data_IF_092051704940
#
_entry.id   IF_092051704940
#
_cell.length_a   1.000
_cell.length_b   1.000
_cell.length_c   1.000
_cell.angle_alpha   90.00
_cell.angle_beta   90.00
_cell.angle_gamma   90.00
#
_symmetry.space_group_name_H-M   'P 1'
#
loop_
_entity.id
_entity.type
_entity.pdbx_description
1 polymer ?
#
# COMPACT_ATOMS: atom_id res chain seq x y z
N UNK A 1 2.26 5.07 6.50
CA UNK A 1 1.10 5.24 6.02
C UNK A 1 0.89 3.87 5.21
N UNK A 2 -0.89 4.20 5.48
CA UNK A 2 -1.52 2.94 4.49
C UNK A 2 -2.33 3.44 3.08
N UNK A 3 -1.41 2.99 2.26
CA UNK A 3 -1.81 3.55 1.17
C UNK A 3 -2.84 2.41 0.09
N UNK A 4 -2.39 1.20 0.88
CA UNK A 4 -3.25 -0.13 -0.38
C UNK A 4 -4.06 -1.06 0.57
N UNK A 5 -5.07 -1.46 -0.18
CA UNK A 5 -6.33 -2.91 0.50
C UNK A 5 -4.92 -3.87 1.03
N UNK A 6 -4.34 -4.33 0.52
CA UNK A 6 -2.69 -5.43 0.90
C UNK A 6 -2.35 -4.46 2.63
N UNK A 7 -2.30 -3.64 2.45
CA UNK A 7 -1.49 -2.72 3.71
C UNK A 7 -2.76 -2.75 4.72
N UNK A 8 -3.91 -2.43 4.42
CA UNK A 8 -5.21 -2.19 5.32
C UNK A 8 -5.07 -3.43 6.01
N UNK A 9 -5.33 -4.62 5.54
CA UNK A 9 -5.22 -5.92 5.48
C UNK A 9 -4.48 -6.10 6.36
N UNK A 10 -2.93 -6.10 6.30
CA UNK A 10 -2.08 -6.27 6.83
C UNK A 10 -1.32 -5.62 8.11
N UNK A 11 -2.07 -4.67 8.10
CA UNK A 11 -1.74 -3.35 9.11
C UNK A 11 -2.01 -4.06 10.60
N UNK A 12 -2.82 -5.02 11.11
CA UNK A 12 -3.06 -5.72 12.44
C UNK A 12 -3.70 -4.79 13.30
N UNK A 13 -4.26 -3.75 12.91
CA UNK A 13 -5.31 -3.00 13.16
C UNK A 13 -6.37 -3.74 13.56
N UNK A 14 -7.13 -3.25 14.63
CA UNK A 14 -8.59 -4.03 15.35
C UNK A 14 -9.45 -3.70 14.29
N UNK A 15 -10.29 -4.55 14.19
CA UNK A 15 -11.48 -4.61 13.55
C UNK A 15 -12.71 -3.16 14.16
N UNK A 16 -13.83 -2.79 13.40
CA UNK A 16 -14.70 -2.08 13.93
C UNK A 16 -15.47 -3.14 15.03
N UNK A 17 -16.00 -4.57 15.07
CA UNK A 17 -16.79 -5.25 15.73
C UNK A 17 -15.51 -5.71 16.70
N UNK A 18 -14.02 -5.82 16.59
CA UNK A 18 -13.46 -6.01 17.41
C UNK A 18 -13.21 -4.50 18.63
N UNK A 19 -13.29 -3.80 18.26
CA UNK A 19 -12.83 -2.65 19.53
C UNK A 19 -14.35 -2.08 19.54
N UNK A 20 -15.10 -2.36 18.96
CA UNK A 20 -17.05 -2.27 19.88
C UNK A 20 -17.01 -3.07 20.90
N UNK A 21 -16.76 -4.46 21.09
CA UNK A 21 -16.29 -5.88 21.67
C UNK A 21 -15.34 -5.40 22.80
N UNK A 22 -14.18 -4.76 22.66
CA UNK A 22 -12.91 -3.85 23.97
C UNK A 22 -13.71 -2.90 24.18
N UNK A 23 -14.30 -1.88 23.77
CA UNK A 23 -14.23 -0.53 23.91
C UNK A 23 -15.74 0.46 24.57
N UNK A 24 -16.68 -0.65 23.85
CA UNK A 24 -18.16 -0.30 23.90
C UNK A 24 -18.81 0.18 22.92
N UNK A 25 -19.98 0.11 22.79
CA UNK A 25 -20.91 0.94 21.35
C UNK A 25 -20.23 2.03 21.18
N UNK A 26 -20.43 2.91 22.43
CA UNK A 26 -20.51 4.77 22.18
C UNK A 26 -19.01 5.06 21.97
N UNK A 27 -18.42 4.39 22.57
CA UNK A 27 -16.80 4.95 21.88
C UNK A 27 -16.74 4.50 20.38
N UNK A 28 -16.89 3.45 20.37
CA UNK A 28 -16.77 3.10 18.97
C UNK A 28 -17.60 3.87 17.97
N UNK A 29 -18.14 4.41 17.75
CA UNK A 29 -19.70 5.33 17.28
C UNK A 29 -18.85 6.47 17.23
N UNK A 30 -18.29 6.97 18.78
CA UNK A 30 -17.79 8.61 18.71
C UNK A 30 -16.45 8.52 17.88
N UNK A 31 -15.61 7.71 17.45
CA UNK A 31 -14.65 7.43 16.76
C UNK A 31 -15.07 7.44 15.05
N UNK A 32 -15.89 6.82 14.47
CA UNK A 32 -16.75 7.10 13.69
C UNK A 32 -17.64 8.13 12.77
N UNK A 33 -18.04 8.35 14.36
CA UNK A 33 -18.34 9.78 14.02
C UNK A 33 -17.56 11.24 13.47
N UNK A 34 -16.72 10.69 14.22
CA UNK A 34 -15.33 12.32 13.64
C UNK A 34 -14.59 11.99 12.78
N UNK A 35 -14.62 10.46 12.55
CA UNK A 35 -14.01 10.39 11.26
C UNK A 35 -14.66 10.69 9.54
N UNK A 36 -16.07 10.52 9.65
CA UNK A 36 -17.00 10.82 8.91
C UNK A 36 -17.58 11.87 8.71
N UNK A 37 -17.45 13.00 10.07
CA UNK A 37 -17.26 14.46 9.76
C UNK A 37 -16.36 15.10 9.59
N UNK A 38 -15.01 14.56 9.78
CA UNK A 38 -13.78 15.61 9.05
C UNK A 38 -13.62 14.81 7.66
N UNK A 39 -14.27 13.72 6.99
CA UNK A 39 -14.09 13.39 5.65
C UNK A 39 -15.56 14.33 5.23
N UNK A 40 -16.62 14.91 5.51
CA UNK A 40 -17.84 15.64 5.23
C UNK A 40 -17.23 17.17 5.47
N UNK A 41 -16.74 17.80 6.22
CA UNK A 41 -16.21 19.26 6.31
C UNK A 41 -15.51 19.29 4.99
N UNK A 42 -14.17 17.99 4.93
CA UNK A 42 -13.35 18.20 3.34
C UNK A 42 -14.33 18.62 2.22
N UNK A 43 -15.23 17.86 1.87
CA UNK A 43 -16.18 17.32 0.76
C UNK A 43 -16.33 19.02 0.05
N UNK A 44 -16.75 19.58 1.14
CA UNK A 44 -17.42 21.24 0.22
C UNK A 44 -18.82 21.16 -0.33
N UNK A 45 -19.25 20.76 -0.22
CA UNK A 45 -20.40 20.25 -1.31
C UNK A 45 -21.80 20.71 -0.29
N UNK A 46 -22.89 21.15 -1.39
CA UNK A 46 -23.74 22.49 -0.97
C UNK A 46 -24.76 21.01 -0.14
N UNK A 47 -25.23 20.43 -0.51
CA UNK A 47 -26.20 19.46 -0.02
C UNK A 47 -25.17 18.46 1.17
N UNK A 48 -24.93 18.97 2.51
CA UNK A 48 -24.61 18.11 3.67
C UNK A 48 -25.11 17.38 4.41
N UNK A 49 -24.39 16.60 5.43
CA UNK A 49 -24.64 16.01 6.17
C UNK A 49 -25.19 16.82 7.31
N UNK A 50 -26.69 16.49 7.83
CA UNK A 50 -27.32 16.57 9.24
C UNK A 50 -26.21 15.89 10.53
N UNK A 51 -26.33 16.54 11.89
CA UNK A 51 -26.24 15.68 12.70
C UNK A 51 -26.44 13.99 13.21
N UNK A 52 -27.94 14.16 13.00
CA UNK A 52 -28.63 12.86 12.71
C UNK A 52 -28.49 11.98 11.93
N UNK A 53 -28.34 12.76 10.61
CA UNK A 53 -27.56 11.82 9.09
C UNK A 53 -26.42 11.42 9.63
N UNK A 54 -25.56 11.84 10.10
CA UNK A 54 -24.17 11.15 10.83
C UNK A 54 -24.25 10.02 11.33
N UNK A 55 -24.60 10.24 12.78
CA UNK A 55 -25.22 9.38 13.75
C UNK A 55 -26.04 8.70 13.24
N UNK A 56 -26.91 8.21 12.08
CA UNK A 56 -27.77 6.87 11.81
C UNK A 56 -26.86 6.49 10.56
N UNK A 57 -25.89 7.00 9.67
CA UNK A 57 -25.14 6.42 8.89
C UNK A 57 -23.78 5.84 9.46
N UNK A 58 -23.20 5.86 10.93
CA UNK A 58 -22.22 5.62 11.55
C UNK A 58 -23.03 4.13 11.73
N UNK A 59 -24.46 4.41 12.85
CA UNK A 59 -24.89 2.99 12.52
C UNK A 59 -24.61 2.10 11.96
N UNK A 60 -25.45 2.16 10.48
CA UNK A 60 -25.09 1.61 9.03
C UNK A 60 -23.80 1.28 9.28
N UNK A 61 -22.46 2.03 9.13
CA UNK A 61 -21.44 1.21 8.71
C UNK A 61 -21.04 0.30 9.92
N UNK A 62 -21.22 0.42 11.36
CA UNK A 62 -21.08 -0.28 12.51
C UNK A 62 -22.17 -1.71 11.86
N UNK A 63 -22.92 -1.03 11.52
CA UNK A 63 -23.71 -2.66 10.95
C UNK A 63 -23.48 -3.56 9.97
N UNK A 64 -22.77 -3.32 9.22
CA UNK A 64 -22.82 -3.48 7.61
C UNK A 64 -21.79 -3.93 7.56
N UNK A 65 -20.65 -3.54 7.91
CA UNK A 65 -19.14 -3.70 7.81
C UNK A 65 -18.52 -3.42 8.91
N UNK A 66 -18.75 -4.33 10.06
CA UNK A 66 -17.86 -4.43 10.82
C UNK A 66 -16.36 -5.14 11.18
N UNK A 67 -16.24 -6.26 9.60
CA UNK A 67 -14.75 -6.24 9.29
C UNK A 67 -14.10 -5.98 9.12
N UNK A 68 -14.01 -3.93 8.88
CA UNK A 68 -13.13 -3.36 8.45
C UNK A 68 -12.14 -2.47 9.56
N UNK A 69 -10.84 -2.56 9.57
CA UNK A 69 -10.28 -1.84 10.55
C UNK A 69 -10.01 -0.69 10.36
N UNK A 70 -9.22 0.15 11.50
CA UNK A 70 -9.07 1.31 11.31
C UNK A 70 -8.21 2.09 9.83
N UNK A 71 -7.14 0.84 9.56
CA UNK A 71 -6.37 1.13 8.49
C UNK A 71 -7.56 1.26 6.78
N UNK A 72 -8.55 0.17 7.22
CA UNK A 72 -9.32 0.23 5.79
C UNK A 72 -10.09 1.83 6.19
N UNK A 73 -10.29 1.97 7.26
CA UNK A 73 -11.62 3.49 6.86
C UNK A 73 -10.99 4.43 7.03
N UNK A 74 -9.36 4.72 7.11
CA UNK A 74 -8.46 5.59 7.14
C UNK A 74 -8.44 5.61 5.61
N UNK A 75 -7.86 4.41 4.93
CA UNK A 75 -7.48 4.36 3.43
C UNK A 75 -9.34 4.57 2.09
N UNK A 76 -10.26 4.46 2.75
CA UNK A 76 -11.32 4.35 2.09
C UNK A 76 -12.02 6.13 2.42
N UNK A 77 -11.41 6.80 3.19
CA UNK A 77 -12.20 8.59 3.55
C UNK A 77 -10.76 8.73 2.47
N UNK A 78 -9.84 8.73 2.76
CA UNK A 78 -8.17 9.74 2.03
C UNK A 78 -8.47 9.07 0.29
N UNK A 79 -9.22 8.05 -0.05
CA UNK A 79 -9.63 7.92 -1.16
C UNK A 79 -10.82 8.13 -1.74
N UNK A 80 -11.73 8.49 -1.29
CA UNK A 80 -13.13 9.65 -1.29
C UNK A 80 -12.57 11.13 -1.53
N UNK A 81 -11.31 11.55 -0.69
CA UNK A 81 -10.95 13.00 -0.81
C UNK A 81 -10.14 13.18 -1.78
N UNK A 82 -9.84 11.93 -2.12
CA UNK A 82 -8.79 11.85 -4.19
C UNK A 82 -9.89 11.94 -5.27
N UNK A 83 -11.06 11.22 -5.09
CA UNK A 83 -11.90 11.02 -5.92
C UNK A 83 -11.90 10.07 -6.65
N UNK A 84 -11.54 8.56 -6.18
CA UNK A 84 -11.30 7.64 -6.53
C UNK A 84 -12.32 7.03 -6.90
N UNK A 85 -13.37 7.53 -6.44
CA UNK A 85 -14.82 6.81 -6.39
C UNK A 85 -15.62 7.85 -7.48
N UNK A 86 -15.14 8.50 -8.11
CA UNK A 86 -15.85 9.88 -8.85
C UNK A 86 -15.89 10.71 -8.77
N UNK A 87 -16.49 11.99 -9.00
CA UNK A 87 -17.22 13.09 -8.64
C UNK A 87 -18.30 13.14 -7.76
N UNK A 88 -18.44 13.75 -6.41
CA UNK A 88 -19.94 14.23 -5.75
C UNK A 88 -20.12 15.55 -6.10
N UNK A 89 -21.17 15.69 -6.59
CA UNK A 89 -21.52 16.69 -7.59
C UNK A 89 -21.95 17.67 -6.28
N UNK A 90 -23.44 17.69 -6.28
CA UNK A 90 -24.26 18.75 -5.61
C UNK A 90 -24.68 17.65 -4.24
N UNK A 91 -24.49 17.20 -3.74
CA UNK A 91 -24.76 16.01 -2.93
C UNK A 91 -23.76 14.86 -2.30
N UNK A 92 -23.65 14.93 -0.75
CA UNK A 92 -23.25 13.54 -0.31
C UNK A 92 -23.91 13.78 0.40
N UNK A 93 -24.52 12.38 1.12
CA UNK A 93 -25.41 11.71 2.22
C UNK A 93 -25.02 10.36 2.48
N UNK A 94 -25.69 9.45 3.74
CA UNK A 94 -25.04 7.95 3.98
C UNK A 94 -25.29 7.29 2.99
N UNK A 95 -26.15 7.68 1.61
CA UNK A 95 -26.74 6.20 0.85
C UNK A 95 -25.31 6.39 0.04
N UNK A 96 -24.99 7.47 -0.68
CA UNK A 96 -23.29 7.64 -1.11
C UNK A 96 -22.17 7.11 -0.27
N UNK A 97 -21.98 7.25 0.84
CA UNK A 97 -21.06 7.07 1.48
C UNK A 97 -20.72 5.40 1.96
N UNK A 98 -22.72 5.05 2.38
CA UNK A 98 -22.04 3.28 2.11
C UNK A 98 -22.38 2.43 0.73
N UNK A 99 -22.53 3.19 -0.77
CA UNK A 99 -22.58 2.18 -1.62
C UNK A 99 -20.74 2.66 -1.87
N UNK A 100 -20.19 3.19 -1.70
CA UNK A 100 -18.53 3.77 -2.14
C UNK A 100 -17.82 2.84 -0.84
N UNK A 101 -18.34 2.40 0.47
CA UNK A 101 -18.10 1.43 1.54
C UNK A 101 -18.19 0.35 0.67
N UNK A 102 -19.30 0.16 0.29
CA UNK A 102 -19.36 -1.10 -0.53
C UNK A 102 -18.69 -1.43 -1.75
N UNK A 103 -18.63 -0.52 -2.28
CA UNK A 103 -16.88 -0.55 -3.74
C UNK A 103 -15.98 -1.05 -2.80
N UNK A 104 -15.44 -0.28 -1.97
CA UNK A 104 -13.87 -0.28 -1.44
C UNK A 104 -14.51 -1.65 -0.64
N UNK A 105 -15.46 -2.64 -0.34
CA UNK A 105 -15.46 -3.73 0.45
C UNK A 105 -14.86 -4.76 -1.01
N UNK A 106 -15.63 -5.28 -1.91
CA UNK A 106 -14.99 -5.63 -3.34
C UNK A 106 -13.94 -5.18 -3.64
N UNK A 107 -13.50 -4.44 -3.45
CA UNK A 107 -11.93 -4.49 -4.01
C UNK A 107 -10.99 -4.89 -3.45
N UNK A 108 -11.88 -4.77 -1.25
CA UNK A 108 -10.53 -5.45 -0.32
C UNK A 108 -11.04 -7.15 -0.49
N UNK A 109 -11.93 -7.31 -0.87
CA UNK A 109 -12.19 -8.77 -0.82
C UNK A 109 -11.16 -9.64 -2.41
N UNK A 110 -11.11 -8.64 -3.48
CA UNK A 110 -10.28 -9.24 -4.51
C UNK A 110 -8.81 -8.92 -4.31
N UNK A 111 -8.35 -7.99 -3.79
CA UNK A 111 -6.99 -7.87 -3.01
C UNK A 111 -6.86 -9.25 -1.88
N UNK A 112 -7.79 -9.91 -1.06
CA UNK A 112 -8.00 -10.27 -0.18
C UNK A 112 -7.52 -12.10 -0.96
N UNK A 113 -8.39 -12.20 -2.07
CA UNK A 113 -8.22 -13.26 -2.71
C UNK A 113 -6.77 -13.67 -3.51
N UNK A 114 -6.00 -12.89 -4.30
CA UNK A 114 -5.34 -12.39 -4.57
C UNK A 114 -4.03 -12.87 -3.91
N UNK A 115 -4.39 -12.06 -2.69
CA UNK A 115 -2.75 -12.57 -1.66
C UNK A 115 -3.22 -13.55 -1.13
N UNK A 116 -4.59 -14.74 -0.88
CA UNK A 116 -4.44 -16.15 -0.92
C UNK A 116 -4.03 -16.80 -1.86
N UNK A 117 -4.19 -16.55 -2.84
CA UNK A 117 -4.46 -17.13 -4.29
C UNK A 117 -2.50 -17.61 -4.22
N UNK A 118 -1.76 -15.95 -4.26
CA UNK A 118 -0.06 -16.33 -4.01
C UNK A 118 0.06 -17.53 -2.89
N UNK A 119 -0.72 -17.37 -1.95
CA UNK A 119 0.07 -18.05 -0.91
C UNK A 119 -0.03 -19.48 -1.60
N UNK A 120 -1.61 -19.99 -1.82
CA UNK A 120 -1.87 -21.14 -2.09
C UNK A 120 -0.76 -21.85 -3.45
N UNK A 121 -0.61 -21.01 -4.03
CA UNK A 121 0.37 -21.39 -5.76
C UNK A 121 2.13 -21.43 -5.15
N UNK A 122 2.13 -20.77 -3.94
CA UNK A 122 3.28 -20.93 -3.32
C UNK A 122 3.37 -22.11 -2.63
N UNK A 123 2.68 -22.69 -1.74
CA UNK A 123 2.64 -23.41 -1.03
C UNK A 123 2.70 -25.38 -2.02
N UNK A 124 1.90 -25.00 -3.41
CA UNK A 124 1.68 -26.04 -4.06
C UNK A 124 3.18 -26.40 -5.19
N UNK A 125 3.86 -25.26 -5.07
CA UNK A 125 4.94 -24.99 -5.65
C UNK A 125 5.99 -25.66 -4.80
N UNK A 126 5.98 -25.39 -3.60
CA UNK A 126 7.13 -25.92 -2.36
C UNK A 126 6.91 -27.52 -2.44
N UNK A 127 5.59 -27.41 -2.12
CA UNK A 127 5.07 -29.33 -2.18
C UNK A 127 5.57 -30.34 -3.35
N UNK A 128 5.50 -29.43 -4.54
CA UNK A 128 5.68 -30.26 -5.74
C UNK A 128 7.40 -30.47 -5.49
N UNK A 129 8.12 -29.01 -5.32
CA UNK A 129 9.35 -29.33 -5.18
C UNK A 129 10.13 -30.36 -3.94
N UNK A 130 9.30 -30.24 -2.98
CA UNK A 130 9.68 -31.17 -1.75
C UNK A 130 9.40 -32.83 -2.26
N UNK A 131 7.89 -32.51 -3.38
CA UNK A 131 7.67 -34.51 -3.68
C UNK A 131 8.68 -34.46 -4.85
N UNK A 132 9.55 -34.19 -5.42
CA UNK A 132 10.39 -34.61 -6.47
C UNK A 132 11.95 -34.48 -5.83
N UNK A 133 12.40 -33.61 -4.62
CA UNK A 133 13.51 -34.03 -4.39
C UNK A 133 13.90 -35.16 -3.23
N UNK A 134 15.07 -35.66 -3.43
CA UNK A 134 15.08 -36.97 -2.25
C UNK A 134 15.20 -36.61 -0.74
N UNK A 135 15.12 -37.01 0.32
CA UNK A 135 14.69 -37.08 1.58
C UNK A 135 16.74 -36.48 1.66
N UNK A 136 17.53 -37.20 1.49
CA UNK A 136 18.81 -36.65 1.96
C UNK A 136 19.11 -35.29 1.04
N UNK A 137 18.37 -35.07 -0.08
CA UNK A 137 18.69 -33.75 -0.49
C UNK A 137 18.20 -32.48 0.56
N UNK A 138 16.65 -32.92 0.71
CA UNK A 138 15.81 -31.80 1.96
C UNK A 138 16.74 -31.78 3.05
N UNK A 139 17.31 -32.75 3.52
CA UNK A 139 18.14 -32.62 4.46
C UNK A 139 18.68 -31.44 4.63
N UNK A 140 19.95 -31.53 3.49
CA UNK A 140 21.03 -30.87 3.01
C UNK A 140 20.92 -29.30 2.73
N UNK A 141 19.81 -29.46 2.23
CA UNK A 141 19.40 -27.89 1.97
C UNK A 141 18.61 -27.33 3.37
N UNK A 142 18.06 -28.16 4.31
CA UNK A 142 17.42 -27.45 5.60
C UNK A 142 19.05 -27.01 6.61
N UNK A 143 20.37 -27.82 6.82
CA UNK A 143 21.34 -28.03 7.23
C UNK A 143 22.11 -27.14 6.66
N UNK A 144 22.03 -26.38 5.34
CA UNK A 144 22.46 -24.81 4.85
C UNK A 144 21.66 -23.85 5.02
N UNK A 145 20.55 -23.93 4.93
CA UNK A 145 19.73 -22.59 5.62
C UNK A 145 19.52 -22.40 7.17
N UNK A 146 20.08 -22.86 7.87
CA UNK A 146 19.84 -22.73 9.18
C UNK A 146 18.55 -22.16 9.60
N UNK A 147 17.94 -23.05 11.04
CA UNK A 147 16.84 -22.77 11.86
C UNK A 147 16.51 -20.87 12.00
N UNK A 148 15.18 -20.93 11.15
CA UNK A 148 14.75 -20.16 10.58
C UNK A 148 13.78 -19.50 11.63
N UNK A 149 14.17 -18.60 13.08
CA UNK A 149 13.18 -17.92 13.42
C UNK A 149 12.23 -17.44 12.95
N UNK A 150 10.75 -17.10 13.41
CA UNK A 150 9.74 -16.62 12.96
C UNK A 150 9.52 -16.03 11.84
N UNK A 151 9.25 -16.25 10.69
CA UNK A 151 8.69 -15.49 9.39
C UNK A 151 7.71 -14.30 9.42
N UNK A 152 8.79 -12.71 9.69
CA UNK A 152 7.46 -11.85 9.54
C UNK A 152 7.24 -11.86 7.74
N UNK A 153 5.60 -12.05 7.12
CA UNK A 153 4.89 -11.85 5.83
C UNK A 153 5.17 -10.73 5.06
N UNK A 154 6.52 -9.92 5.41
CA UNK A 154 6.82 -9.62 4.52
C UNK A 154 7.28 -10.16 2.92
N UNK A 155 6.91 -9.88 1.63
CA UNK A 155 7.64 -10.49 0.75
C UNK A 155 9.03 -10.77 0.64
N UNK A 156 9.88 -11.76 0.72
CA UNK A 156 11.30 -11.86 0.26
C UNK A 156 11.83 -10.88 -0.68
N UNK A 157 12.69 -9.87 -0.12
CA UNK A 157 13.20 -8.44 -0.62
C UNK A 157 13.63 -9.18 -1.46
N UNK A 158 13.75 -9.03 -3.24
CA UNK A 158 14.68 -9.61 -4.13
C UNK A 158 15.89 -9.02 -3.88
N UNK A 159 16.98 -10.15 -3.94
CA UNK A 159 18.02 -9.85 -3.57
C UNK A 159 18.99 -9.10 -4.98
N UNK A 160 19.13 -7.90 -5.10
CA UNK A 160 19.47 -6.92 -6.18
C UNK A 160 20.67 -7.93 -6.46
N UNK A 161 20.46 -8.40 -8.26
CA UNK A 161 21.36 -8.78 -8.79
C UNK A 161 22.38 -7.73 -9.43
N UNK A 162 23.57 -7.96 -10.13
CA UNK A 162 24.54 -7.56 -10.32
C UNK A 162 24.24 -5.97 -11.49
N UNK A 163 22.87 -6.28 -12.40
CA UNK A 163 22.55 -5.20 -12.67
C UNK A 163 21.59 -3.94 -12.10
N UNK A 164 20.91 -4.38 -10.88
CA UNK A 164 20.52 -3.81 -9.67
C UNK A 164 21.66 -3.20 -8.88
N UNK A 165 22.44 -3.45 -8.88
CA UNK A 165 23.44 -2.82 -7.90
C UNK A 165 24.44 -1.53 -8.61
N UNK A 166 24.54 -2.40 -9.54
CA UNK A 166 25.06 -0.93 -10.93
C UNK A 166 24.60 -0.04 -11.24
N UNK A 167 23.29 0.07 -11.24
CA UNK A 167 22.45 0.86 -11.38
C UNK A 167 22.27 1.87 -10.21
N UNK A 168 21.49 1.36 -9.00
CA UNK A 168 21.69 1.92 -7.97
C UNK A 168 23.07 2.50 -7.11
N UNK A 169 23.90 2.17 -7.63
CA UNK A 169 25.33 2.69 -7.43
C UNK A 169 25.72 4.05 -8.63
N UNK A 170 25.07 3.63 -9.58
CA UNK A 170 24.76 5.20 -10.32
C UNK A 170 24.47 6.32 -10.33
N UNK A 171 23.08 5.80 -9.69
CA UNK A 171 21.74 6.68 -9.32
C UNK A 171 22.93 7.49 -8.03
N UNK A 172 23.59 6.87 -6.82
CA UNK A 172 24.29 7.39 -5.84
C UNK A 172 25.13 8.25 -6.29
N UNK A 173 25.93 7.71 -7.10
CA UNK A 173 27.09 9.05 -7.86
C UNK A 173 26.55 9.99 -8.72
N UNK A 174 25.46 9.76 -9.29
CA UNK A 174 24.59 10.70 -10.04
C UNK A 174 24.02 11.56 -9.08
N UNK A 175 23.17 11.34 -8.12
CA UNK A 175 22.97 12.23 -6.51
C UNK A 175 24.04 13.31 -6.19
N UNK A 176 24.84 12.54 -5.88
CA UNK A 176 26.36 13.12 -4.84
C UNK A 176 26.90 14.43 -5.95
N UNK A 177 26.80 13.98 -7.44
CA UNK A 177 27.38 14.92 -8.54
C UNK A 177 26.31 15.80 -8.74
N UNK A 178 24.78 15.80 -8.39
CA UNK A 178 23.34 16.74 -8.37
C UNK A 178 23.73 17.51 -7.75
N UNK A 179 24.28 17.74 -6.55
CA UNK A 179 24.53 18.41 -5.51
C UNK A 179 25.49 19.42 -5.65
N UNK A 180 26.39 19.24 -6.53
CA UNK A 180 27.53 19.99 -6.48
C UNK A 180 27.51 20.65 -8.34
N UNK A 181 27.04 20.04 -9.21
CA UNK A 181 26.96 20.20 -10.62
C UNK A 181 25.07 20.52 -11.12
N UNK A 182 24.01 20.01 -10.25
CA UNK A 182 23.11 19.83 -10.59
C UNK A 182 22.46 21.21 -11.18
N UNK A 183 21.56 21.12 -11.94
CA UNK A 183 20.63 22.08 -12.83
C UNK A 183 19.25 21.82 -13.07
N UNK A 184 18.07 21.90 -12.65
CA UNK A 184 16.54 21.38 -12.91
C UNK A 184 16.37 22.09 -14.12
N UNK A 185 16.35 20.91 -15.61
CA UNK A 185 15.46 21.80 -17.02
C UNK A 185 14.45 21.32 -17.37
N UNK A 186 13.34 22.22 -17.72
CA UNK A 186 11.74 21.53 -17.79
C UNK A 186 11.60 20.64 -16.90
N UNK A 187 12.21 20.75 -15.52
CA UNK A 187 11.58 19.77 -14.51
C UNK A 187 12.26 18.08 -14.38
N UNK A 188 13.42 17.98 -14.97
CA UNK A 188 14.72 16.95 -14.96
C UNK A 188 15.13 17.18 -14.39
N UNK A 189 16.05 16.24 -13.87
CA UNK A 189 17.47 16.20 -13.18
C UNK A 189 18.74 16.00 -13.96
N UNK A 190 19.40 16.99 -14.23
CA UNK A 190 20.61 17.47 -15.12
C UNK A 190 21.72 17.58 -14.51
N UNK A 191 23.14 17.15 -14.79
CA UNK A 191 23.90 17.72 -14.42
C UNK A 191 25.08 18.98 -15.74
N UNK A 192 25.18 19.60 -15.10
CA UNK A 192 26.08 20.64 -15.87
C UNK A 192 27.47 20.60 -15.57
N UNK A 193 28.31 20.20 -16.49
CA UNK A 193 29.69 19.53 -15.76
C UNK A 193 30.67 19.65 -17.16
N UNK A 194 31.01 21.25 -17.00
CA UNK A 194 32.04 21.97 -18.04
C UNK A 194 31.17 22.05 -19.42
N UNK A 195 29.65 23.01 -19.28
CA UNK A 195 28.49 23.09 -20.60
C UNK A 195 28.47 22.09 -21.32
N UNK A 196 28.46 20.80 -20.61
CA UNK A 196 27.68 19.00 -21.07
C UNK A 196 26.89 19.27 -20.35
N UNK A 197 25.36 18.99 -20.75
CA UNK A 197 24.59 18.69 -19.99
C UNK A 197 24.05 16.90 -20.03
N UNK A 198 24.01 16.07 -18.68
CA UNK A 198 24.10 14.54 -18.62
C UNK A 198 22.68 15.01 -17.33
N UNK A 199 21.70 13.71 -18.37
CA UNK A 199 20.37 13.15 -17.51
C UNK A 199 20.91 12.52 -16.98
N UNK A 200 20.60 11.27 -15.99
CA UNK A 200 20.30 9.92 -15.55
C UNK A 200 20.94 8.83 -16.35
N UNK A 201 20.15 8.95 -17.47
CA UNK A 201 20.41 8.43 -18.73
C UNK A 201 21.68 8.24 -18.89
N UNK A 202 21.67 9.34 -19.78
CA UNK A 202 23.25 9.59 -20.52
C UNK A 202 24.12 9.15 -19.45
N UNK A 203 24.50 9.71 -17.94
CA UNK A 203 25.11 9.29 -16.86
C UNK A 203 25.22 7.95 -16.93
N UNK A 204 24.25 7.03 -16.80
CA UNK A 204 24.33 5.48 -16.91
C UNK A 204 24.85 5.16 -18.08
N UNK A 205 24.18 5.68 -19.60
CA UNK A 205 24.72 5.00 -20.71
C UNK A 205 26.36 4.84 -20.69
N UNK A 206 26.58 6.00 -20.34
CA UNK A 206 28.38 6.24 -20.18
C UNK A 206 29.11 5.16 -18.84
N UNK A 207 28.66 5.19 -18.05
CA UNK A 207 28.69 4.37 -17.13
C UNK A 207 29.20 3.36 -17.72
N UNK A 208 28.14 2.33 -18.37
CA UNK A 208 28.22 0.99 -19.04
C UNK A 208 29.10 0.83 -20.19
N UNK A 209 29.09 2.20 -20.79
CA UNK A 209 30.27 2.36 -21.88
C UNK A 209 31.56 2.39 -21.77
N UNK A 210 32.37 3.23 -20.54
CA UNK A 210 33.26 3.17 -19.98
C UNK A 210 33.73 1.62 -18.99
N UNK A 211 32.78 0.63 -19.02
CA UNK A 211 32.53 -0.52 -18.08
C UNK A 211 33.33 -1.69 -19.21
N UNK A 212 32.96 -1.48 -20.50
CA UNK A 212 33.02 -2.47 -21.27
C UNK A 212 34.45 -2.49 -22.10
N UNK A 213 35.20 -1.12 -21.82
CA UNK A 213 36.32 -0.90 -22.07
C UNK A 213 37.53 -0.93 -21.63
#
# INVERSE_FOLDING_TARGET
>A
MIKTQSQAIASGFPSVGKLKAAHGDTVVKALLVDMLADFIEFINVGKTFSGVQIAQTVAMIQQYFPHFNLGDLKLFFERMKLGHYGSFYDRMDGQIVLSKMEQYNQDRMNEYQLLNDGAHNNIRREEKLNSALHPSVIEAMKKAVGEKKVVSNDPPKRQPNDADLFYQRCIRQFDNLYRKFGVSRSGLRTLDIGGRFLMIDDFIERKVQNAIK
#
